data_IF_180413111599
#
_entry.id   IF_180413111599
#
_cell.length_a   1.000
_cell.length_b   1.000
_cell.length_c   1.000
_cell.angle_alpha   90.00
_cell.angle_beta   90.00
_cell.angle_gamma   90.00
#
_symmetry.space_group_name_H-M   'P 1'
#
loop_
_entity.id
_entity.type
_entity.pdbx_description
1 polymer ?
#
# COMPACT_ATOMS: atom_id res chain seq x y z
N UNK A 1 -27.55 5.04 18.48
CA UNK A 1 -28.25 4.96 17.10
C UNK A 1 -27.26 5.56 16.33
N UNK A 2 -26.60 5.04 15.50
CA UNK A 2 -25.85 5.40 14.41
C UNK A 2 -27.03 6.03 13.37
N UNK A 3 -27.48 7.08 12.76
CA UNK A 3 -28.38 7.13 11.71
C UNK A 3 -27.98 7.67 10.42
N UNK A 4 -26.68 7.78 9.77
CA UNK A 4 -26.45 7.91 8.76
C UNK A 4 -24.64 7.80 8.63
N UNK A 5 -24.47 7.54 7.57
CA UNK A 5 -23.15 7.29 7.00
C UNK A 5 -22.70 8.32 5.33
N UNK A 6 -21.98 8.97 5.60
CA UNK A 6 -21.65 10.03 4.77
C UNK A 6 -20.15 9.83 4.24
N UNK A 7 -19.54 9.06 2.95
CA UNK A 7 -18.42 9.33 2.48
C UNK A 7 -18.08 10.11 1.39
N UNK A 8 -17.39 10.78 1.60
CA UNK A 8 -17.04 11.92 0.29
C UNK A 8 -15.95 10.63 -0.73
N UNK A 9 -16.47 10.77 -2.04
CA UNK A 9 -15.54 10.03 -3.08
C UNK A 9 -15.13 11.03 -3.72
N UNK A 10 -13.61 11.08 -4.11
CA UNK A 10 -13.39 11.60 -5.14
C UNK A 10 -13.44 10.45 -6.33
N UNK A 11 -13.96 10.73 -7.62
CA UNK A 11 -14.25 9.94 -8.66
C UNK A 11 -14.12 10.61 -10.00
N UNK A 12 -13.01 10.36 -11.16
CA UNK A 12 -12.40 10.85 -12.33
C UNK A 12 -12.95 9.67 -13.12
N UNK A 13 -14.36 10.25 -14.36
CA UNK A 13 -14.63 9.69 -15.07
C UNK A 13 -13.43 9.47 -16.37
N UNK A 14 -12.98 7.94 -16.71
CA UNK A 14 -11.51 8.03 -18.04
C UNK A 14 -12.59 7.49 -18.85
N UNK A 15 -13.88 7.82 -18.88
CA UNK A 15 -14.61 7.16 -20.76
C UNK A 15 -15.94 7.83 -20.60
N UNK A 16 -16.35 8.43 -21.53
CA UNK A 16 -17.37 9.12 -21.76
C UNK A 16 -18.73 7.97 -22.03
N UNK A 17 -19.67 8.72 -21.80
CA UNK A 17 -20.82 7.70 -21.41
C UNK A 17 -21.86 7.88 -20.20
N UNK A 18 -22.86 6.84 -20.03
CA UNK A 18 -23.58 6.49 -18.98
C UNK A 18 -22.59 5.55 -18.18
N UNK A 19 -21.97 5.94 -16.59
CA UNK A 19 -21.34 5.14 -15.93
C UNK A 19 -22.44 5.56 -14.48
N UNK A 20 -22.60 4.11 -14.09
CA UNK A 20 -23.59 3.67 -12.75
C UNK A 20 -22.40 3.11 -11.97
N UNK A 21 -22.44 4.13 -10.78
CA UNK A 21 -21.60 3.94 -9.60
C UNK A 21 -22.53 3.27 -8.55
N UNK A 22 -22.37 2.17 -8.50
CA UNK A 22 -23.32 1.22 -8.03
C UNK A 22 -23.05 0.56 -6.64
N UNK A 23 -24.10 -0.19 -5.62
CA UNK A 23 -24.18 0.18 -4.19
C UNK A 23 -23.25 0.40 -3.49
N UNK A 24 -23.02 1.31 -2.71
CA UNK A 24 -21.78 0.88 -1.72
C UNK A 24 -22.65 0.45 -0.74
N UNK A 25 -21.95 -0.90 -0.03
CA UNK A 25 -22.21 -1.76 0.75
C UNK A 25 -21.25 -1.12 2.25
N UNK A 26 -21.92 -1.31 3.45
CA UNK A 26 -21.09 -0.87 4.82
C UNK A 26 -21.15 -1.83 5.35
N UNK A 27 -20.64 -2.88 6.16
CA UNK A 27 -20.92 -4.12 7.18
C UNK A 27 -20.22 -3.12 8.71
N UNK A 28 -21.64 -3.46 9.57
CA UNK A 28 -21.07 -3.04 11.03
C UNK A 28 -21.55 -4.06 11.75
N UNK A 29 -20.79 -4.33 13.04
CA UNK A 29 -21.34 -4.87 14.40
C UNK A 29 -22.16 -4.31 14.76
N UNK A 30 -23.50 -4.41 14.87
CA UNK A 30 -24.04 -3.85 16.07
C UNK A 30 -23.95 -4.43 17.47
N UNK A 31 -23.85 -3.97 18.66
CA UNK A 31 -24.01 -4.75 19.72
C UNK A 31 -25.25 -4.94 20.16
N UNK A 32 -25.90 -5.88 20.19
CA UNK A 32 -27.90 -6.35 20.77
C UNK A 32 -27.87 -6.65 22.04
N UNK A 33 -26.08 -7.26 22.96
CA UNK A 33 -26.45 -7.63 24.06
C UNK A 33 -25.22 -7.68 24.78
N UNK A 34 -24.97 -8.30 25.76
CA UNK A 34 -23.57 -7.55 26.88
C UNK A 34 -22.43 -8.52 26.26
N UNK A 35 -23.18 -9.48 25.64
CA UNK A 35 -21.86 -10.73 24.89
C UNK A 35 -22.15 -11.06 23.68
N UNK A 36 -23.02 -10.18 22.74
CA UNK A 36 -23.76 -10.69 21.45
C UNK A 36 -23.62 -9.55 20.44
N UNK A 37 -22.72 -9.55 19.18
CA UNK A 37 -22.89 -8.64 18.18
C UNK A 37 -23.49 -9.56 16.88
N UNK A 38 -24.29 -8.45 16.25
CA UNK A 38 -25.00 -8.85 14.78
C UNK A 38 -24.48 -7.48 14.13
N UNK A 39 -24.23 -8.91 12.72
CA UNK A 39 -23.82 -7.77 11.49
C UNK A 39 -24.70 -7.53 10.72
N UNK A 40 -24.62 -6.11 10.73
CA UNK A 40 -25.86 -5.84 10.04
C UNK A 40 -25.09 -4.89 8.77
N UNK A 41 -25.54 -5.00 7.12
CA UNK A 41 -25.60 -4.20 6.29
C UNK A 41 -26.56 -3.04 5.65
N UNK A 42 -25.31 -2.03 5.18
CA UNK A 42 -26.15 -0.94 4.69
C UNK A 42 -25.84 -0.84 3.71
N UNK A 43 -26.58 -0.52 2.42
CA UNK A 43 -26.51 -0.60 1.25
C UNK A 43 -27.11 0.98 0.69
N UNK A 44 -26.22 1.66 -0.36
CA UNK A 44 -27.01 3.03 -0.86
C UNK A 44 -27.33 2.51 -1.91
N UNK A 45 -28.29 3.62 -2.93
CA UNK A 45 -28.99 3.34 -4.36
C UNK A 45 -27.65 3.43 -5.27
N UNK A 46 -27.98 3.02 -6.20
CA UNK A 46 -26.49 3.18 -7.10
C UNK A 46 -26.81 4.81 -8.03
N UNK A 47 -25.70 5.49 -8.08
CA UNK A 47 -25.31 6.91 -8.92
C UNK A 47 -25.18 6.76 -9.79
N UNK A 48 -25.98 6.83 -10.91
CA UNK A 48 -26.19 7.09 -12.76
C UNK A 48 -25.36 8.52 -12.73
N UNK A 49 -23.93 8.69 -13.73
CA UNK A 49 -23.39 9.27 -13.91
C UNK A 49 -23.41 9.92 -15.50
N UNK A 50 -23.74 10.44 -16.25
CA UNK A 50 -23.83 10.94 -17.29
C UNK A 50 -22.62 11.64 -18.01
N UNK A 51 -21.57 10.90 -18.77
CA UNK A 51 -20.13 11.75 -18.82
C UNK A 51 -19.96 12.00 -19.94
N UNK A 52 -20.00 13.56 -20.35
CA UNK A 52 -20.13 13.92 -21.96
C UNK A 52 -18.46 13.91 -22.44
N UNK A 53 -18.73 13.62 -23.79
CA UNK A 53 -17.79 13.74 -24.60
C UNK A 53 -17.07 15.31 -24.30
N UNK A 54 -16.03 15.30 -24.92
CA UNK A 54 -14.98 16.62 -25.07
C UNK A 54 -15.28 16.90 -26.31
N UNK A 55 -15.46 18.16 -26.64
CA UNK A 55 -16.35 18.97 -27.71
C UNK A 55 -14.57 19.23 -28.94
N UNK A 56 -15.16 18.67 -30.03
CA UNK A 56 -14.15 18.68 -31.22
C UNK A 56 -13.68 19.75 -31.72
N UNK A 57 -14.93 20.67 -31.64
CA UNK A 57 -14.47 22.13 -32.17
C UNK A 57 -14.03 23.21 -31.08
N UNK A 58 -13.26 23.71 -31.65
CA UNK A 58 -11.97 24.40 -30.88
C UNK A 58 -11.08 24.02 -30.10
N UNK A 59 -10.47 22.61 -29.89
CA UNK A 59 -9.75 22.05 -29.31
C UNK A 59 -8.15 22.75 -29.50
N UNK A 60 -7.37 23.29 -28.82
CA UNK A 60 -6.13 23.23 -29.34
C UNK A 60 -5.22 22.25 -29.71
N UNK A 61 -4.23 22.27 -30.88
CA UNK A 61 -3.72 21.58 -31.14
C UNK A 61 -2.35 20.44 -29.62
N UNK A 62 -2.51 21.75 -28.98
CA UNK A 62 -1.68 21.47 -27.61
C UNK A 62 -2.29 20.95 -26.55
N UNK A 63 -3.54 20.22 -26.90
CA UNK A 63 -4.38 20.23 -25.24
C UNK A 63 -3.90 18.17 -25.12
N UNK A 64 -3.24 18.48 -24.12
CA UNK A 64 -2.80 17.51 -23.51
C UNK A 64 -4.12 16.43 -22.30
N UNK A 65 -5.33 17.04 -22.63
CA UNK A 65 -6.26 16.59 -21.67
C UNK A 65 -6.44 17.06 -20.28
N UNK A 66 -5.92 18.16 -19.74
CA UNK A 66 -6.25 19.04 -18.59
C UNK A 66 -7.87 19.14 -18.26
N UNK A 67 -8.61 19.25 -17.21
CA UNK A 67 -9.80 19.40 -16.77
C UNK A 67 -9.60 20.18 -15.69
N UNK A 68 -11.00 21.52 -16.05
CA UNK A 68 -10.94 22.49 -14.62
C UNK A 68 -9.95 23.38 -14.99
N UNK A 69 -10.10 24.33 -13.75
CA UNK A 69 -9.62 25.46 -14.10
C UNK A 69 -7.90 25.51 -13.93
N UNK A 70 -6.67 25.84 -14.86
CA UNK A 70 -5.47 25.70 -14.04
C UNK A 70 -4.56 27.61 -14.45
N UNK A 71 -4.06 27.04 -13.72
CA UNK A 71 -3.06 28.06 -13.98
C UNK A 71 -1.42 27.81 -13.60
N UNK A 72 -0.64 28.45 -14.48
CA UNK A 72 0.61 27.75 -15.00
C UNK A 72 1.65 29.26 -14.19
N UNK A 73 2.51 28.88 -13.58
CA UNK A 73 4.03 30.07 -13.14
C UNK A 73 4.97 28.99 -13.80
N UNK A 74 6.26 30.51 -14.47
CA UNK A 74 7.29 30.01 -14.50
C UNK A 74 8.40 31.21 -14.39
N UNK A 75 9.60 30.20 -13.92
CA UNK A 75 10.74 30.63 -13.13
C UNK A 75 12.08 30.36 -13.97
N UNK A 76 12.93 31.08 -13.80
CA UNK A 76 14.07 30.25 -14.36
C UNK A 76 15.10 31.21 -13.88
N UNK A 77 16.23 30.38 -13.45
CA UNK A 77 17.54 30.90 -12.74
C UNK A 77 18.59 30.20 -13.18
N UNK A 78 19.84 30.64 -13.89
CA UNK A 78 19.78 32.03 -13.50
C UNK A 78 19.86 33.46 -14.91
N UNK A 79 19.40 34.40 -14.47
CA UNK A 79 18.96 35.01 -15.93
C UNK A 79 19.59 36.19 -16.56
N UNK A 80 20.45 36.32 -15.54
CA UNK A 80 22.20 36.62 -16.45
C UNK A 80 23.38 35.65 -16.71
N UNK A 81 23.36 35.19 -18.56
CA UNK A 81 24.08 34.33 -18.58
C UNK A 81 25.07 34.39 -19.54
N UNK A 82 26.19 33.80 -20.48
CA UNK A 82 26.28 33.40 -21.71
C UNK A 82 25.65 32.43 -22.69
N UNK A 83 25.95 32.37 -23.52
CA UNK A 83 25.79 31.40 -24.58
C UNK A 83 26.19 30.51 -24.31
N UNK A 84 24.91 29.48 -24.45
CA UNK A 84 25.26 27.91 -24.22
C UNK A 84 25.32 27.63 -22.85
N UNK A 85 25.16 28.34 -21.92
CA UNK A 85 25.27 28.28 -20.43
C UNK A 85 24.43 27.56 -19.75
N UNK A 86 24.13 26.72 -18.94
CA UNK A 86 22.46 26.34 -18.23
C UNK A 86 21.67 26.89 -17.78
N UNK A 87 20.31 27.33 -18.20
CA UNK A 87 19.48 27.80 -17.29
C UNK A 87 18.45 26.80 -17.00
N UNK A 88 18.50 26.51 -15.68
CA UNK A 88 17.04 26.08 -14.84
C UNK A 88 15.86 26.56 -15.09
N UNK A 89 15.10 25.88 -15.74
CA UNK A 89 13.59 26.33 -16.04
C UNK A 89 12.48 25.54 -14.82
N UNK A 90 12.07 26.44 -14.45
CA UNK A 90 11.49 25.79 -13.39
C UNK A 90 9.55 26.26 -13.29
N UNK A 91 9.02 25.15 -13.65
CA UNK A 91 7.70 25.56 -14.03
C UNK A 91 6.19 24.84 -13.49
N UNK A 92 5.39 25.48 -12.89
CA UNK A 92 4.45 25.27 -11.71
C UNK A 92 3.01 25.47 -12.42
N UNK A 93 2.51 23.95 -12.30
CA UNK A 93 0.87 24.09 -12.58
C UNK A 93 0.48 23.66 -11.69
N UNK A 94 -1.11 24.18 -11.50
CA UNK A 94 -2.19 24.87 -9.75
C UNK A 94 -3.56 24.83 -10.55
N UNK A 95 -4.20 24.01 -9.52
CA UNK A 95 -5.23 23.32 -10.52
C UNK A 95 -6.20 22.03 -9.60
N UNK A 96 -7.03 21.87 -10.39
CA UNK A 96 -7.88 20.34 -9.59
C UNK A 96 -7.10 19.45 -10.16
N UNK A 97 -6.90 18.41 -9.00
CA UNK A 97 -6.79 16.96 -9.27
C UNK A 97 -7.49 15.95 -9.85
N UNK A 98 -7.44 14.90 -10.77
CA UNK A 98 -6.15 14.58 -11.12
C UNK A 98 -5.91 15.75 -12.61
N UNK A 99 -4.36 15.97 -12.48
CA UNK A 99 -3.50 16.54 -13.65
C UNK A 99 -3.16 15.57 -14.73
N UNK A 100 -4.15 14.95 -15.55
CA UNK A 100 -4.00 13.52 -16.38
C UNK A 100 -3.18 13.97 -17.48
N UNK A 101 -3.58 15.25 -18.12
CA UNK A 101 -2.69 15.71 -19.04
C UNK A 101 -1.15 16.27 -19.06
N UNK A 102 -0.66 16.15 -17.52
CA UNK A 102 0.72 16.71 -17.55
C UNK A 102 1.35 15.92 -16.62
N UNK A 103 1.70 14.64 -16.92
CA UNK A 103 2.35 13.50 -16.12
C UNK A 103 3.78 14.12 -16.48
N UNK A 104 4.20 14.27 -17.77
CA UNK A 104 5.80 14.29 -18.13
C UNK A 104 6.06 15.87 -18.46
N UNK A 105 5.22 16.71 -17.74
CA UNK A 105 5.78 17.66 -18.19
C UNK A 105 4.76 18.82 -19.21
N UNK A 106 4.84 20.30 -19.42
CA UNK A 106 4.09 20.57 -20.79
C UNK A 106 5.41 20.45 -21.72
N UNK A 107 4.34 20.18 -22.90
CA UNK A 107 5.02 20.13 -23.94
C UNK A 107 6.13 21.60 -24.57
N UNK A 108 7.08 21.64 -24.92
CA UNK A 108 8.06 22.62 -24.58
C UNK A 108 8.34 22.73 -25.89
N UNK A 109 8.38 21.79 -26.68
CA UNK A 109 9.08 21.72 -28.09
C UNK A 109 7.79 22.21 -29.20
N UNK A 110 6.26 22.17 -28.64
CA UNK A 110 5.24 22.61 -29.57
C UNK A 110 5.32 24.14 -29.21
N UNK A 111 5.84 25.04 -28.22
CA UNK A 111 5.85 26.71 -27.64
C UNK A 111 6.85 27.20 -28.64
N UNK A 112 6.28 27.99 -29.54
CA UNK A 112 6.40 29.16 -30.71
C UNK A 112 7.61 29.74 -30.42
N UNK A 113 8.89 30.00 -30.79
CA UNK A 113 10.02 30.66 -30.56
C UNK A 113 10.67 30.09 -29.46
N UNK A 114 10.14 29.07 -28.67
CA UNK A 114 11.45 28.13 -27.86
C UNK A 114 12.24 27.86 -28.31
N UNK A 115 11.86 26.56 -28.97
CA UNK A 115 12.58 25.83 -30.37
C UNK A 115 14.08 26.49 -31.05
N UNK A 116 13.69 27.75 -31.23
CA UNK A 116 14.45 28.35 -32.31
C UNK A 116 15.83 29.10 -31.00
N UNK A 117 15.36 29.76 -30.37
CA UNK A 117 16.10 30.14 -29.69
C UNK A 117 16.60 29.81 -28.14
N UNK A 118 16.18 28.12 -27.77
CA UNK A 118 16.59 27.38 -27.18
C UNK A 118 16.97 26.06 -27.27
N UNK A 119 18.20 25.50 -26.52
CA UNK A 119 18.01 24.12 -26.58
C UNK A 119 17.88 23.71 -25.30
N UNK A 120 16.84 22.51 -25.64
CA UNK A 120 16.45 21.91 -24.45
C UNK A 120 17.16 20.37 -24.11
N UNK A 121 17.20 20.11 -22.89
CA UNK A 121 17.96 19.14 -22.25
C UNK A 121 17.42 18.02 -22.89
N UNK A 122 18.27 16.76 -23.01
CA UNK A 122 18.09 15.29 -23.61
C UNK A 122 17.33 14.73 -22.24
N UNK A 123 17.96 15.23 -21.35
CA UNK A 123 17.31 14.47 -19.85
C UNK A 123 15.48 14.64 -19.86
N UNK A 124 15.08 15.78 -20.69
CA UNK A 124 13.61 16.21 -20.12
C UNK A 124 12.89 16.67 -19.25
N UNK A 125 11.80 16.50 -18.48
CA UNK A 125 11.30 16.78 -17.55
C UNK A 125 11.50 16.42 -16.06
N UNK A 126 12.33 16.86 -15.57
CA UNK A 126 12.25 16.26 -13.55
C UNK A 126 11.06 16.29 -12.75
N UNK A 127 10.11 15.49 -12.10
CA UNK A 127 8.72 15.76 -12.10
C UNK A 127 8.96 16.11 -10.35
N UNK A 128 9.19 17.35 -9.68
CA UNK A 128 9.14 17.69 -8.47
C UNK A 128 7.86 17.69 -7.54
N UNK A 129 7.51 16.23 -6.84
CA UNK A 129 6.17 16.72 -5.61
C UNK A 129 6.09 17.68 -5.15
N UNK A 130 4.74 18.70 -4.98
CA UNK A 130 4.65 19.36 -3.98
C UNK A 130 3.92 19.34 -3.27
N UNK A 131 4.87 20.11 -1.74
CA UNK A 131 3.51 19.95 -0.51
C UNK A 131 2.32 20.43 -0.48
N UNK A 132 2.02 21.25 -1.57
CA UNK A 132 0.43 21.43 -1.68
C UNK A 132 -0.19 20.89 -2.62
N UNK A 133 -1.89 20.37 -2.20
CA UNK A 133 -2.36 19.75 -3.15
C UNK A 133 -2.84 20.02 -4.15
N UNK A 134 -2.88 20.00 -5.49
CA UNK A 134 -3.43 19.91 -6.69
C UNK A 134 -1.95 21.25 -7.29
N UNK A 135 -0.80 20.86 -7.00
CA UNK A 135 0.66 21.59 -7.41
C UNK A 135 1.85 20.69 -7.98
N UNK A 136 1.78 20.87 -9.07
CA UNK A 136 2.99 19.77 -9.89
C UNK A 136 3.90 20.82 -10.16
N UNK A 137 5.45 20.40 -10.15
CA UNK A 137 6.18 21.50 -10.09
C UNK A 137 7.36 20.47 -11.01
N UNK A 138 7.60 21.08 -12.11
CA UNK A 138 8.49 20.39 -13.46
C UNK A 138 9.87 21.24 -13.50
N UNK A 139 11.10 20.62 -13.54
CA UNK A 139 12.12 21.61 -13.76
C UNK A 139 12.98 20.77 -14.89
N UNK A 140 13.33 21.53 -15.98
CA UNK A 140 13.99 21.25 -16.79
C UNK A 140 15.40 21.89 -17.47
N UNK A 141 16.38 21.88 -17.64
CA UNK A 141 17.30 22.84 -18.40
C UNK A 141 17.19 23.30 -20.02
N UNK A 142 17.39 24.83 -19.90
CA UNK A 142 17.26 24.87 -21.21
C UNK A 142 18.59 26.01 -20.99
N UNK A 143 19.21 26.01 -22.66
CA UNK A 143 20.12 26.77 -22.76
C UNK A 143 20.11 27.34 -24.57
N UNK A 144 20.69 28.79 -24.04
CA UNK A 144 20.35 30.06 -25.13
C UNK A 144 21.42 29.52 -26.38
N UNK A 145 20.55 29.63 -27.89
CA UNK A 145 21.78 29.40 -28.32
C UNK A 145 22.29 30.57 -29.13
N UNK A 146 21.67 31.41 -29.14
CA UNK A 146 22.74 33.09 -29.57
C UNK A 146 22.39 34.35 -28.47
N UNK A 147 22.81 35.31 -28.45
CA UNK A 147 22.86 36.47 -27.73
C UNK A 147 21.56 37.36 -28.08
N UNK A 148 20.97 37.09 -28.95
CA UNK A 148 20.10 37.78 -29.43
C UNK A 148 18.97 37.65 -28.23
N UNK A 149 18.72 36.30 -27.56
CA UNK A 149 17.77 35.90 -26.69
C UNK A 149 17.49 36.78 -25.69
N UNK A 150 16.54 37.66 -25.78
CA UNK A 150 15.91 38.32 -24.62
C UNK A 150 15.02 38.05 -23.67
N UNK A 151 14.71 37.08 -23.60
CA UNK A 151 13.37 36.51 -22.83
C UNK A 151 13.49 34.82 -23.25
N UNK A 152 12.61 34.19 -22.00
CA UNK A 152 11.74 32.86 -22.48
C UNK A 152 10.70 33.32 -22.59
N UNK A 153 10.04 33.08 -23.96
CA UNK A 153 8.50 33.15 -23.75
C UNK A 153 7.64 32.85 -23.35
N UNK A 154 6.30 32.93 -23.08
CA UNK A 154 4.95 32.79 -21.99
C UNK A 154 4.81 30.91 -22.06
N UNK A 155 4.37 30.58 -21.55
CA UNK A 155 4.25 29.15 -21.64
C UNK A 155 2.77 28.60 -21.65
N UNK A 156 1.88 28.57 -22.93
CA UNK A 156 0.86 28.63 -22.75
C UNK A 156 0.68 26.67 -22.43
N UNK A 157 -0.64 26.83 -21.30
CA UNK A 157 -1.06 25.66 -21.18
C UNK A 157 -2.70 25.39 -21.41
N UNK A 158 -3.13 24.93 -22.79
CA UNK A 158 -4.74 24.57 -22.62
C UNK A 158 -5.57 23.63 -21.47
N UNK A 159 -6.39 23.84 -20.99
CA UNK A 159 -6.77 23.52 -20.77
C UNK A 159 -8.81 23.43 -21.06
N UNK A 160 -9.41 22.33 -20.64
CA UNK A 160 -11.13 22.22 -20.56
C UNK A 160 -11.89 22.44 -19.15
N UNK A 161 -12.52 23.82 -19.45
CA UNK A 161 -13.30 24.10 -18.46
C UNK A 161 -14.75 23.21 -18.28
N UNK A 162 -15.08 22.48 -17.78
CA UNK A 162 -16.58 21.82 -17.41
C UNK A 162 -17.24 23.15 -17.30
N UNK A 163 -17.31 23.90 -16.20
CA UNK A 163 -18.49 24.95 -15.92
C UNK A 163 -18.24 25.95 -16.78
N UNK A 164 -18.12 26.42 -17.88
CA UNK A 164 -18.19 27.03 -19.15
C UNK A 164 -18.29 26.14 -19.95
N UNK A 165 -18.16 24.91 -20.38
CA UNK A 165 -18.17 24.35 -21.51
C UNK A 165 -17.21 24.15 -22.95
N UNK A 166 -15.94 25.50 -22.59
CA UNK A 166 -15.07 25.82 -23.04
C UNK A 166 -13.62 25.43 -23.58
N UNK A 167 -12.67 25.67 -24.44
CA UNK A 167 -11.33 25.31 -24.21
C UNK A 167 -10.48 26.84 -24.05
N UNK A 168 -9.95 26.71 -23.34
CA UNK A 168 -9.44 27.65 -22.30
C UNK A 168 -7.27 27.62 -22.42
N UNK A 169 -7.11 28.51 -22.15
CA UNK A 169 -5.31 28.75 -22.27
C UNK A 169 -5.01 29.73 -21.34
N UNK A 170 -4.30 28.99 -20.51
CA UNK A 170 -3.70 29.64 -19.26
C UNK A 170 -1.77 30.07 -19.71
N UNK A 171 -1.23 31.30 -19.46
CA UNK A 171 -0.25 31.56 -20.44
C UNK A 171 0.67 32.16 -18.95
N UNK A 172 1.64 31.47 -18.42
CA UNK A 172 2.82 31.93 -17.79
C UNK A 172 3.57 33.58 -18.16
N UNK A 173 4.28 33.88 -17.03
CA UNK A 173 4.37 34.93 -17.45
C UNK A 173 5.77 34.74 -18.07
N UNK A 174 6.11 35.92 -19.48
CA UNK A 174 7.58 36.28 -20.18
C UNK A 174 8.42 35.95 -19.42
N UNK A 175 9.85 35.21 -18.95
CA UNK A 175 10.94 35.39 -18.14
C UNK A 175 12.04 36.25 -18.77
N UNK A 176 12.20 37.61 -18.34
CA UNK A 176 13.83 38.13 -18.86
C UNK A 176 15.05 37.91 -18.93
N UNK A 177 15.64 37.60 -19.61
CA UNK A 177 17.14 37.40 -19.86
C UNK A 177 18.12 38.30 -20.41
N UNK A 178 19.19 37.94 -19.99
CA UNK A 178 20.15 38.61 -20.52
C UNK A 178 21.41 37.54 -21.08
N UNK A 179 21.64 37.49 -21.87
CA UNK A 179 22.58 36.70 -22.74
C UNK A 179 23.85 37.36 -23.39
N UNK A 180 24.84 36.95 -22.40
CA UNK A 180 26.20 37.52 -22.94
C UNK A 180 27.06 36.42 -23.84
N UNK A 181 26.90 37.38 -25.34
CA UNK A 181 28.27 36.50 -26.56
C UNK A 181 29.56 36.06 -25.59
N UNK A 182 29.99 34.81 -25.84
CA UNK A 182 30.43 34.29 -25.62
C UNK A 182 32.04 34.71 -26.38
N UNK A 183 32.64 35.36 -26.14
CA UNK A 183 34.16 35.36 -26.96
C UNK A 183 34.76 34.39 -27.06
N UNK A 184 34.80 33.51 -28.76
CA UNK A 184 35.69 32.52 -28.82
C UNK A 184 36.74 32.90 -28.77
N UNK A 185 37.63 32.50 -27.90
CA UNK A 185 39.07 32.82 -28.27
C UNK A 185 39.39 31.74 -29.18
N UNK A 186 39.59 32.21 -30.70
CA UNK A 186 40.53 31.56 -31.75
C UNK A 186 41.44 31.51 -31.47
N UNK A 187 42.53 30.50 -32.11
CA UNK A 187 43.80 30.50 -31.95
C UNK A 187 44.35 31.57 -32.48
N UNK A 188 44.17 32.47 -33.67
CA UNK A 188 44.47 33.72 -33.97
C UNK A 188 44.87 34.80 -33.06
N UNK A 189 43.52 34.43 -31.84
CA UNK A 189 44.22 35.67 -30.60
C UNK A 189 45.46 35.19 -29.70
N UNK A 190 46.13 33.64 -30.00
CA UNK A 190 47.01 33.28 -28.91
C UNK A 190 48.13 33.91 -29.85
N UNK A 191 48.29 34.06 -31.37
CA UNK A 191 49.64 34.43 -31.70
C UNK A 191 50.03 35.86 -31.87
N UNK A 192 49.45 36.82 -31.51
CA UNK A 192 49.17 38.22 -31.57
C UNK A 192 49.84 39.01 -30.42
N UNK A 193 51.09 38.10 -29.72
CA UNK A 193 51.28 39.23 -28.30
C UNK A 193 52.59 38.20 -28.46
N UNK A 194 53.43 38.49 -29.68
CA UNK A 194 54.79 38.81 -29.24
C UNK A 194 55.62 40.31 -28.59
N UNK A 195 55.03 40.59 -27.74
CA UNK A 195 54.98 42.06 -26.31
C UNK A 195 55.62 40.95 -25.64
N UNK A 196 57.21 41.26 -24.78
CA UNK A 196 57.95 41.03 -24.14
C UNK A 196 57.04 41.59 -22.61
N UNK A 197 55.83 40.63 -21.95
CA UNK A 197 55.79 40.52 -20.50
C UNK A 197 56.39 40.10 -20.09
N UNK A 198 57.42 40.38 -18.92
CA UNK A 198 58.34 39.87 -18.54
C UNK A 198 57.67 39.16 -17.01
N UNK A 199 57.49 37.96 -17.34
CA UNK A 199 57.28 36.54 -16.64
C UNK A 199 57.82 37.35 -14.97
N UNK A 200 57.35 37.75 -13.90
CA UNK A 200 57.45 37.78 -12.87
C UNK A 200 57.27 36.23 -12.08
N UNK A 201 58.49 36.00 -12.21
CA UNK A 201 58.69 34.61 -11.36
C UNK A 201 58.68 34.66 -10.18
N UNK A 202 57.63 35.29 -9.41
CA UNK A 202 57.37 35.03 -7.76
C UNK A 202 57.31 33.51 -7.59
N UNK A 203 57.94 33.46 -6.52
CA UNK A 203 57.69 31.88 -5.93
C UNK A 203 56.36 32.02 -5.78
N UNK A 204 55.51 31.10 -6.12
CA UNK A 204 54.34 30.81 -5.55
C UNK A 204 54.22 29.75 -3.77
N UNK A 205 53.62 30.68 -2.80
CA UNK A 205 53.63 30.33 -2.17
C UNK A 205 52.19 29.93 -1.86
N UNK A 206 52.38 28.62 -1.71
CA UNK A 206 50.54 28.15 -1.27
C UNK A 206 49.92 28.50 -0.55
N UNK A 207 48.29 29.09 -1.15
CA UNK A 207 47.45 29.66 -0.32
C UNK A 207 46.83 28.42 1.03
N UNK A 208 46.86 28.97 2.15
CA UNK A 208 46.86 27.98 3.07
C UNK A 208 45.03 27.49 2.38
N UNK A 209 45.06 26.08 2.51
CA UNK A 209 44.00 25.12 2.06
C UNK A 209 42.43 25.31 2.81
N UNK A 210 41.78 26.21 1.20
CA UNK A 210 40.56 26.31 1.69
C UNK A 210 39.36 25.18 1.75
N UNK A 211 38.34 25.41 2.29
CA UNK A 211 37.35 24.42 2.27
C UNK A 211 36.71 23.49 1.06
N UNK A 212 37.64 24.34 -0.04
CA UNK A 212 37.28 23.27 -1.12
C UNK A 212 38.52 21.90 -1.76
N UNK A 213 39.47 21.70 -0.65
CA UNK A 213 40.77 21.42 -0.86
C UNK A 213 40.59 19.93 -1.21
N UNK A 214 40.56 19.11 -2.44
CA UNK A 214 40.89 17.96 -2.49
C UNK A 214 42.23 17.42 -1.76
N UNK A 215 42.33 16.84 -0.07
CA UNK A 215 42.92 16.40 0.09
C UNK A 215 43.14 14.70 0.00
N UNK A 216 44.23 14.62 -0.97
CA UNK A 216 44.72 13.27 -1.86
C UNK A 216 45.97 12.91 -1.04
N UNK A 217 45.78 11.90 -0.08
CA UNK A 217 46.85 11.25 0.56
C UNK A 217 45.97 10.19 1.56
N UNK A 218 47.37 9.23 2.04
CA UNK A 218 46.52 7.89 2.69
C UNK A 218 46.05 8.40 4.32
N UNK A 219 46.30 9.42 4.79
CA UNK A 219 45.76 10.31 5.76
C UNK A 219 44.10 10.57 5.61
N UNK A 220 43.95 10.72 4.00
CA UNK A 220 42.29 10.57 4.00
C UNK A 220 41.71 8.97 4.65
N UNK A 221 42.60 8.33 4.62
CA UNK A 221 41.86 6.75 4.78
C UNK A 221 41.80 6.41 6.67
N UNK A 222 42.90 7.13 7.07
CA UNK A 222 42.89 6.66 8.44
C UNK A 222 41.61 7.81 9.25
N UNK A 223 40.75 8.35 8.48
CA UNK A 223 39.74 8.93 9.13
C UNK A 223 38.35 7.56 9.35
N UNK A 224 38.51 6.05 9.21
CA UNK A 224 37.17 5.40 9.18
C UNK A 224 36.77 5.10 11.27
N UNK A 225 37.07 6.45 12.00
CA UNK A 225 36.77 6.48 13.42
C UNK A 225 35.08 6.10 13.31
N UNK A 226 34.34 6.74 12.18
CA UNK A 226 32.89 6.11 12.59
C UNK A 226 31.91 4.59 13.15
N UNK A 227 33.19 3.81 12.31
CA UNK A 227 32.63 2.83 12.03
C UNK A 227 33.26 1.67 12.58
N UNK A 228 34.76 1.70 13.48
CA UNK A 228 35.54 1.00 13.41
C UNK A 228 35.13 0.10 14.73
N UNK A 229 35.74 -1.06 14.97
CA UNK A 229 35.69 -2.49 16.08
C UNK A 229 35.27 -2.27 16.83
N UNK A 230 35.52 -0.89 17.36
CA UNK A 230 34.87 -0.36 19.00
C UNK A 230 33.31 -0.08 18.96
N UNK A 231 32.76 0.52 17.88
CA UNK A 231 31.05 0.60 18.02
C UNK A 231 30.52 -0.51 18.27
N UNK A 232 30.67 -2.00 17.63
CA UNK A 232 29.92 -2.83 18.32
C UNK A 232 30.67 -3.54 19.31
N UNK A 233 31.42 -3.42 20.08
CA UNK A 233 31.88 -3.57 21.35
C UNK A 233 31.00 -2.77 22.48
N UNK A 234 30.24 -2.21 22.13
CA UNK A 234 29.14 -0.95 22.86
C UNK A 234 27.90 -2.08 23.51
N UNK A 235 27.99 -2.14 24.65
CA UNK A 235 26.78 -3.30 25.20
C UNK A 235 25.35 -2.15 24.75
N UNK A 236 25.19 -0.95 24.72
CA UNK A 236 24.09 -0.27 24.09
C UNK A 236 23.74 -0.63 23.12
N UNK A 237 24.77 -1.18 21.71
CA UNK A 237 24.80 -1.29 20.44
C UNK A 237 24.21 -2.72 20.20
N UNK A 238 24.82 -3.97 20.94
CA UNK A 238 24.31 -5.26 20.67
C UNK A 238 22.91 -5.35 21.78
N UNK A 239 22.26 -4.56 22.67
CA UNK A 239 21.01 -4.66 22.89
C UNK A 239 20.15 -4.12 22.10
N UNK A 240 20.80 -2.78 21.20
CA UNK A 240 19.48 -2.42 20.15
C UNK A 240 19.49 -3.15 19.62
N UNK A 241 20.43 -3.75 19.15
CA UNK A 241 20.30 -4.82 17.45
C UNK A 241 20.10 -6.38 18.08
N UNK A 242 19.82 -6.79 19.36
CA UNK A 242 18.95 -8.17 19.10
C UNK A 242 17.65 -7.99 19.73
N UNK A 243 17.23 -6.63 20.23
CA UNK A 243 15.95 -6.16 21.20
C UNK A 243 14.90 -6.97 20.08
N UNK A 244 15.16 -5.88 18.86
CA UNK A 244 13.62 -5.77 17.91
C UNK A 244 13.45 -7.16 17.29
N UNK A 245 14.66 -8.52 16.66
CA UNK A 245 14.39 -9.91 16.44
C UNK A 245 14.10 -10.40 18.07
N UNK A 246 14.62 -10.46 18.91
CA UNK A 246 14.36 -11.41 19.82
C UNK A 246 12.65 -10.90 20.29
N UNK A 247 12.28 -9.69 20.57
CA UNK A 247 10.52 -9.38 20.57
C UNK A 247 9.15 -9.83 19.35
N UNK A 248 10.22 -9.84 17.89
CA UNK A 248 9.61 -10.68 16.73
C UNK A 248 9.19 -12.21 17.33
N UNK A 249 10.83 -12.35 17.75
CA UNK A 249 10.41 -13.65 17.77
C UNK A 249 9.81 -14.37 18.52
N UNK A 250 9.50 -13.71 19.96
CA UNK A 250 8.57 -13.99 21.16
C UNK A 250 7.31 -13.98 20.66
N UNK A 251 6.87 -12.69 20.18
CA UNK A 251 5.58 -13.04 19.36
C UNK A 251 4.66 -13.37 18.40
N UNK A 252 5.78 -14.09 17.46
CA UNK A 252 6.21 -15.33 16.82
C UNK A 252 5.42 -16.50 17.50
N UNK A 253 6.74 -16.59 18.42
CA UNK A 253 5.99 -18.19 19.22
C UNK A 253 4.76 -17.97 19.98
N UNK A 254 4.37 -16.79 20.39
CA UNK A 254 3.58 -16.73 21.15
C UNK A 254 1.91 -16.71 19.91
N UNK A 255 2.02 -16.49 18.87
CA UNK A 255 1.12 -16.00 17.77
C UNK A 255 1.29 -17.55 17.32
N UNK A 256 2.34 -18.66 17.40
CA UNK A 256 2.41 -19.85 16.98
C UNK A 256 1.51 -20.77 18.25
N UNK A 257 1.90 -20.29 19.58
CA UNK A 257 1.35 -21.16 20.21
C UNK A 257 -0.11 -21.20 20.89
N UNK A 258 -0.54 -19.69 20.23
CA UNK A 258 -2.19 -19.67 20.23
C UNK A 258 -3.08 -19.86 19.49
N UNK A 259 -2.34 -20.20 17.58
CA UNK A 259 -2.97 -20.58 16.60
C UNK A 259 -3.03 -22.50 16.66
N UNK A 260 -1.92 -23.46 17.54
CA UNK A 260 -1.80 -24.44 17.71
C UNK A 260 -2.75 -24.84 18.83
N UNK A 261 -3.20 -24.08 19.72
CA UNK A 261 -4.56 -24.87 20.90
C UNK A 261 -5.46 -24.53 20.56
N UNK A 262 -6.14 -23.75 19.18
CA UNK A 262 -6.92 -23.71 18.51
C UNK A 262 -7.13 -24.94 17.23
N UNK A 263 -6.10 -25.07 16.51
CA UNK A 263 -5.60 -26.31 15.83
C UNK A 263 -5.46 -27.99 16.33
N UNK A 264 -5.87 -27.47 17.46
CA UNK A 264 -5.65 -29.12 18.98
C UNK A 264 -7.14 -29.55 18.88
N UNK A 265 -8.17 -29.01 18.54
CA UNK A 265 -9.28 -29.28 18.38
C UNK A 265 -9.91 -29.72 17.29
N UNK A 266 -9.07 -29.34 16.16
CA UNK A 266 -9.61 -29.38 14.86
C UNK A 266 -8.74 -30.84 14.28
N UNK A 267 -7.35 -30.60 15.38
CA UNK A 267 -6.87 -32.15 14.66
C UNK A 267 -7.47 -33.54 15.21
N UNK A 268 -8.25 -33.29 16.80
CA UNK A 268 -8.97 -33.83 17.51
C UNK A 268 -10.25 -34.54 16.60
N UNK A 269 -10.78 -33.55 16.00
CA UNK A 269 -11.91 -33.89 15.26
C UNK A 269 -11.43 -34.34 13.84
N UNK A 270 -10.63 -34.10 13.14
CA UNK A 270 -10.16 -35.26 12.06
C UNK A 270 -9.25 -36.52 12.08
N UNK A 271 -8.70 -36.98 13.59
CA UNK A 271 -8.56 -37.85 13.92
C UNK A 271 -9.71 -38.56 14.40
N UNK A 272 -10.60 -38.12 15.04
CA UNK A 272 -11.55 -38.80 15.28
C UNK A 272 -12.62 -39.46 13.71
N UNK A 273 -12.78 -38.66 13.06
CA UNK A 273 -13.32 -38.76 11.71
C UNK A 273 -12.89 -39.48 10.99
N UNK A 274 -11.25 -40.08 11.18
CA UNK A 274 -10.66 -41.38 10.69
C UNK A 274 -11.06 -42.24 11.27
N UNK A 275 -10.66 -42.28 12.79
CA UNK A 275 -11.12 -43.33 13.41
C UNK A 275 -12.63 -44.36 13.30
N UNK A 276 -13.96 -43.07 12.83
CA UNK A 276 -14.88 -43.57 13.05
C UNK A 276 -15.35 -44.13 11.64
N UNK A 277 -14.62 -43.67 10.39
CA UNK A 277 -15.04 -44.18 9.26
C UNK A 277 -14.02 -45.77 9.07
N UNK A 278 -13.20 -46.32 10.27
CA UNK A 278 -12.42 -47.53 10.31
C UNK A 278 -13.07 -48.18 11.17
N UNK A 279 -14.10 -47.63 12.25
CA UNK A 279 -14.97 -48.19 12.77
C UNK A 279 -16.33 -48.74 12.37
N UNK A 280 -17.07 -47.93 10.80
CA UNK A 280 -18.08 -48.00 10.59
C UNK A 280 -17.60 -49.51 9.29
N UNK A 281 -16.55 -49.43 8.93
CA UNK A 281 -15.95 -50.59 8.38
C UNK A 281 -16.04 -52.29 9.19
N UNK A 282 -16.29 -51.79 10.19
CA UNK A 282 -15.85 -53.31 11.32
C UNK A 282 -16.55 -53.39 12.23
N UNK A 283 -17.50 -52.23 12.76
CA UNK A 283 -18.44 -52.60 14.03
C UNK A 283 -19.45 -52.22 13.60
N UNK A 284 -19.80 -51.26 12.57
CA UNK A 284 -20.66 -50.85 12.33
C UNK A 284 -21.66 -49.45 12.42
N UNK A 285 -22.48 -48.62 12.22
CA UNK A 285 -22.86 -47.29 12.43
C UNK A 285 -23.09 -47.03 13.63
N UNK A 286 -23.34 -47.60 14.69
CA UNK A 286 -24.24 -47.10 15.97
C UNK A 286 -22.69 -47.16 16.74
N UNK A 287 -21.62 -48.05 16.72
CA UNK A 287 -19.77 -47.86 17.09
C UNK A 287 -19.38 -46.90 16.79
N UNK A 288 -19.13 -46.40 15.46
CA UNK A 288 -18.70 -45.33 14.42
C UNK A 288 -19.55 -44.02 15.13
N UNK A 289 -20.20 -44.13 15.44
CA UNK A 289 -20.67 -42.45 16.07
C UNK A 289 -20.21 -42.40 17.19
N UNK A 290 -19.94 -43.21 18.67
CA UNK A 290 -19.63 -43.44 19.69
C UNK A 290 -18.11 -43.19 20.19
N UNK A 291 -17.35 -43.97 18.82
CA UNK A 291 -16.20 -43.53 18.59
C UNK A 291 -15.54 -42.11 18.06
N UNK A 292 -16.64 -41.51 17.20
CA UNK A 292 -16.52 -40.43 16.89
C UNK A 292 -16.60 -39.53 17.96
N UNK A 293 -17.75 -39.48 18.76
CA UNK A 293 -18.14 -38.88 19.66
C UNK A 293 -17.06 -38.55 21.16
N UNK A 294 -16.46 -40.26 21.12
CA UNK A 294 -15.59 -40.26 22.14
C UNK A 294 -14.28 -39.77 21.90
N UNK A 295 -13.74 -39.67 20.93
CA UNK A 295 -12.39 -38.64 20.35
C UNK A 295 -12.66 -37.31 20.29
N UNK A 296 -13.56 -36.59 19.78
CA UNK A 296 -14.16 -35.30 19.50
C UNK A 296 -14.32 -34.79 21.08
N UNK A 297 -15.05 -35.64 22.07
CA UNK A 297 -14.98 -34.66 23.10
C UNK A 297 -13.75 -35.65 24.52
N UNK A 298 -13.36 -36.40 23.90
CA UNK A 298 -12.14 -36.43 25.08
C UNK A 298 -12.48 -37.89 26.39
N UNK A 299 -13.72 -38.73 25.51
CA UNK A 299 -14.65 -39.67 26.25
C UNK A 299 -14.43 -40.85 26.06
N UNK A 300 -13.82 -41.93 26.56
CA UNK A 300 -14.06 -43.44 26.34
C UNK A 300 -15.44 -43.93 25.92
N UNK A 301 -15.37 -44.69 24.60
CA UNK A 301 -16.70 -45.27 23.40
C UNK A 301 -17.46 -45.81 24.24
N UNK A 302 -17.17 -46.27 25.47
CA UNK A 302 -17.96 -47.34 26.36
C UNK A 302 -18.59 -46.27 27.09
N UNK A 303 -17.89 -44.95 27.85
CA UNK A 303 -18.97 -43.96 28.68
C UNK A 303 -20.10 -43.12 27.72
N UNK A 304 -20.10 -43.28 26.94
CA UNK A 304 -20.82 -42.41 25.80
C UNK A 304 -22.13 -43.69 25.92
N UNK A 305 -23.52 -42.81 26.34
CA UNK A 305 -24.83 -43.66 26.31
C UNK A 305 -25.35 -42.83 25.13
N UNK A 306 -26.58 -43.64 24.77
CA UNK A 306 -27.53 -42.78 23.76
C UNK A 306 -28.10 -41.54 24.31
N UNK A 307 -28.57 -41.72 25.75
CA UNK A 307 -28.46 -40.22 26.10
C UNK A 307 -27.44 -39.05 25.98
N UNK A 308 -26.29 -39.80 26.34
CA UNK A 308 -25.19 -38.82 26.37
C UNK A 308 -24.96 -38.33 24.82
N UNK A 309 -25.02 -39.21 24.23
CA UNK A 309 -24.79 -38.79 22.34
C UNK A 309 -25.82 -37.30 21.96
N UNK A 310 -27.04 -38.17 22.67
CA UNK A 310 -28.18 -37.21 21.62
C UNK A 310 -27.44 -35.11 22.16
N UNK A 311 -27.01 -35.22 23.53
CA UNK A 311 -26.84 -33.76 24.25
C UNK A 311 -25.16 -33.51 23.49
N UNK A 312 -25.03 -34.59 22.65
CA UNK A 312 -23.70 -33.98 22.52
C UNK A 312 -23.63 -33.43 21.38
N UNK A 313 -24.71 -34.36 20.40
CA UNK A 313 -24.98 -34.10 18.91
C UNK A 313 -25.56 -32.69 18.82
N UNK A 314 -26.98 -32.52 19.84
CA UNK A 314 -27.04 -30.71 19.94
C UNK A 314 -26.30 -29.85 20.13
N UNK A 315 -25.38 -30.39 20.76
CA UNK A 315 -23.96 -29.47 20.92
C UNK A 315 -23.31 -28.35 19.99
N UNK A 316 -23.41 -29.61 18.56
CA UNK A 316 -22.61 -29.78 17.36
C UNK A 316 -23.67 -29.18 16.45
N UNK A 317 -24.97 -28.58 16.68
CA UNK A 317 -25.98 -28.33 15.60
C UNK A 317 -25.90 -29.38 14.78
N UNK A 318 -26.03 -30.82 15.13
CA UNK A 318 -26.12 -31.48 13.92
C UNK A 318 -27.69 -31.66 13.33
N UNK A 319 -27.89 -31.92 12.59
CA UNK A 319 -29.67 -31.88 11.99
C UNK A 319 -30.22 -32.92 12.16
N UNK A 320 -29.53 -34.23 11.67
CA UNK A 320 -30.35 -35.72 12.63
C UNK A 320 -29.26 -36.20 13.73
N UNK A 321 -29.64 -35.55 14.93
CA UNK A 321 -29.01 -35.65 16.25
C UNK A 321 -30.05 -36.85 17.14
N UNK A 322 -31.37 -36.77 17.13
CA UNK A 322 -32.16 -37.68 17.78
C UNK A 322 -31.99 -39.25 17.27
N UNK A 323 -31.78 -39.31 15.22
CA UNK A 323 -31.88 -40.75 14.76
C UNK A 323 -30.78 -41.40 15.18
N UNK A 324 -29.59 -40.58 15.20
CA UNK A 324 -27.96 -41.23 15.54
C UNK A 324 -28.32 -41.59 17.19
N UNK A 325 -28.60 -40.92 17.97
CA UNK A 325 -28.83 -41.17 19.27
C UNK A 325 -29.60 -42.73 19.72
N UNK A 326 -30.50 -42.61 18.55
CA UNK A 326 -31.93 -43.86 18.45
C UNK A 326 -30.88 -44.98 17.89
N UNK A 327 -29.95 -45.32 17.24
CA UNK A 327 -29.50 -45.75 16.59
C UNK A 327 -28.45 -46.30 17.84
N UNK A 328 -27.62 -45.50 18.63
CA UNK A 328 -26.54 -45.74 19.61
C UNK A 328 -27.58 -46.56 20.47
N UNK A 329 -28.79 -46.36 21.55
CA UNK A 329 -29.54 -46.62 22.12
C UNK A 329 -30.31 -47.84 21.79
N UNK A 330 -30.57 -48.25 20.43
CA UNK A 330 -31.10 -49.55 19.95
C UNK A 330 -29.99 -51.02 20.12
N UNK A 331 -28.59 -50.61 19.79
CA UNK A 331 -27.41 -51.30 19.49
C UNK A 331 -27.18 -51.39 21.24
N UNK A 332 -27.18 -50.69 22.15
CA UNK A 332 -27.09 -51.04 23.49
C UNK A 332 -27.94 -51.46 24.16
N UNK A 333 -29.96 -51.46 23.36
CA UNK A 333 -30.80 -52.64 23.95
C UNK A 333 -30.67 -53.61 23.82
N UNK A 334 -29.75 -54.36 22.72
CA UNK A 334 -29.70 -55.30 22.13
C UNK A 334 -27.61 -55.95 22.67
N UNK A 335 -27.36 -55.45 22.96
CA UNK A 335 -26.04 -56.03 24.07
C UNK A 335 -26.26 -56.27 25.40
N UNK A 336 -26.85 -55.69 25.78
CA UNK A 336 -27.53 -55.63 27.45
C UNK A 336 -28.69 -56.82 27.54
N UNK A 337 -29.54 -56.79 26.39
CA UNK A 337 -30.36 -57.51 26.70
C UNK A 337 -30.05 -59.05 25.87
N UNK A 338 -28.90 -59.22 25.38
CA UNK A 338 -28.59 -60.30 24.76
C UNK A 338 -27.48 -60.89 26.58
N UNK A 339 -27.17 -60.45 27.00
CA UNK A 339 -26.39 -60.29 28.53
C UNK A 339 -27.58 -60.97 29.83
N UNK A 340 -28.60 -60.52 29.51
CA UNK A 340 -29.65 -60.38 30.89
C UNK A 340 -30.28 -62.05 30.20
N UNK A 341 -30.24 -62.30 28.79
CA UNK A 341 -30.82 -64.07 28.47
C UNK A 341 -29.60 -65.05 29.38
N UNK A 342 -28.36 -64.55 29.31
CA UNK A 342 -27.25 -65.43 29.50
C UNK A 342 -27.10 -65.54 31.50
N UNK A 343 -28.00 -65.27 32.09
CA UNK A 343 -27.73 -65.46 33.69
C UNK A 343 -28.82 -66.18 34.43
N UNK A 344 -28.32 -66.94 34.67
CA UNK A 344 -29.53 -68.02 35.59
C UNK A 344 -29.72 -66.89 37.14
N UNK A 345 -31.08 -67.10 37.59
CA UNK A 345 -31.68 -66.63 38.54
C UNK A 345 -30.65 -65.63 39.69
N UNK A 346 -30.58 -64.27 39.62
CA UNK A 346 -30.46 -63.65 40.81
C UNK A 346 -30.63 -62.46 40.83
N UNK A 347 -32.24 -62.10 42.20
CA UNK A 347 -32.73 -60.99 42.57
C UNK A 347 -31.94 -60.22 43.25
N UNK A 348 -31.09 -58.56 42.94
CA UNK A 348 -30.77 -58.08 43.08
C UNK A 348 -31.28 -56.66 43.30
N UNK A 349 -31.98 -56.13 44.78
CA UNK A 349 -32.51 -54.86 44.90
C UNK A 349 -31.43 -53.92 44.62
N UNK A 350 -31.73 -52.98 44.39
CA UNK A 350 -30.21 -51.93 44.10
C UNK A 350 -31.12 -50.56 44.72
N UNK A 351 -31.03 -50.39 46.30
CA UNK A 351 -32.09 -49.19 46.83
C UNK A 351 -31.10 -47.75 46.64
N UNK A 352 -32.02 -46.56 45.93
CA UNK A 352 -31.39 -45.77 45.66
C UNK A 352 -31.37 -45.31 46.62
N UNK A 353 -29.88 -44.47 47.01
CA UNK A 353 -29.62 -43.46 48.19
C UNK A 353 -29.29 -42.05 47.54
N UNK A 354 -30.31 -41.48 47.55
CA UNK A 354 -29.51 -39.32 47.25
C UNK A 354 -28.67 -38.76 48.30
N UNK A 355 -27.57 -39.03 47.48
CA UNK A 355 -26.66 -38.19 48.21
C UNK A 355 -26.50 -36.57 47.37
N UNK A 356 -27.18 -35.90 48.23
CA UNK A 356 -27.24 -34.49 48.13
C UNK A 356 -25.48 -34.01 48.70
N UNK A 357 -24.94 -33.37 47.72
CA UNK A 357 -24.26 -32.69 48.04
C UNK A 357 -23.86 -31.07 47.72
N UNK A 358 -24.11 -29.85 48.41
CA UNK A 358 -23.85 -29.05 48.05
C UNK A 358 -22.39 -28.17 48.61
N UNK A 359 -22.30 -27.30 47.83
CA UNK A 359 -20.79 -26.44 47.78
C UNK A 359 -20.27 -26.19 46.81
#
# INVERSE_FOLDING_TARGET
>A
RIRTFEFDLLITPTRAGELTLGPITVSFDERVARRSTRRVFAQSEPIVINVLELPKLGRPDNFTGLLGTHAIDATASPTDVNVGDPIELVVTISGPEPMQGVLDGPDLAAVPGLTDDFRLSSEGWTFQPSRRPGERIFTTTVRATHDGVARIPELPLPFFDPGEGEYRIARSKPIPLRVKPVREITAADAVVSTGQAAVSRDPLTPTAAGVWTIERGPAVLADTSGLSDHALRRPAVLVALITPPGVFALAAAFAIRRSTREDESARRRRRALTSARQALRRAGPAQAVRVYLAEAFGATPAAITGADSRRLLTRLDVADADAAAELIALHEAEHYAAARANTPGGVIRATSTAGRRRA
#
